data_IF_535232752358
#
_entry.id   IF_535232752358
#
_cell.length_a   1.000
_cell.length_b   1.000
_cell.length_c   1.000
_cell.angle_alpha   90.00
_cell.angle_beta   90.00
_cell.angle_gamma   90.00
#
_symmetry.space_group_name_H-M   'P 1'
#
loop_
_entity.id
_entity.type
_entity.pdbx_description
1 polymer ?
#
# COMPACT_ATOMS: atom_id res chain seq x y z
N UNK A 1 0.52 50.36 -49.35
CA UNK A 1 -0.08 48.79 -49.52
C UNK A 1 1.16 47.85 -49.36
N UNK A 2 1.66 47.87 -47.72
CA UNK A 2 2.81 47.48 -47.38
C UNK A 2 2.79 46.67 -45.72
N UNK A 3 2.59 45.48 -45.86
CA UNK A 3 2.26 44.51 -44.23
C UNK A 3 3.40 44.55 -43.55
N UNK A 4 3.10 45.03 -42.16
CA UNK A 4 4.04 45.07 -41.23
C UNK A 4 3.99 44.16 -40.56
N UNK A 5 4.91 42.77 -40.34
CA UNK A 5 5.06 42.20 -39.60
C UNK A 5 5.68 41.94 -38.16
N UNK A 6 6.11 43.01 -37.32
CA UNK A 6 7.24 42.71 -36.35
C UNK A 6 6.55 42.87 -34.44
N UNK A 7 6.09 41.21 -33.65
CA UNK A 7 5.53 40.85 -32.50
C UNK A 7 6.57 42.05 -31.05
N UNK A 8 6.48 42.04 -29.99
CA UNK A 8 6.67 42.65 -29.38
C UNK A 8 7.27 41.17 -28.35
N UNK A 9 8.96 41.21 -28.05
CA UNK A 9 9.30 40.15 -27.57
C UNK A 9 8.06 39.99 -26.15
N UNK A 10 7.95 38.40 -25.82
CA UNK A 10 7.37 38.29 -24.80
C UNK A 10 7.80 38.37 -23.84
N UNK A 11 7.70 38.62 -22.65
CA UNK A 11 8.05 38.16 -21.02
C UNK A 11 7.93 37.32 -20.87
N UNK A 12 9.48 36.85 -20.55
CA UNK A 12 9.42 35.28 -19.94
C UNK A 12 8.70 35.25 -18.19
N UNK A 13 7.37 35.01 -18.23
CA UNK A 13 6.73 35.06 -17.20
C UNK A 13 7.27 33.61 -16.90
N UNK A 14 8.56 33.85 -15.49
CA UNK A 14 9.02 32.58 -14.94
C UNK A 14 7.63 31.81 -14.38
N UNK A 15 8.08 30.51 -14.54
CA UNK A 15 7.02 29.44 -13.86
C UNK A 15 7.38 29.71 -12.30
N UNK A 16 6.67 30.24 -11.68
CA UNK A 16 6.33 30.16 -10.09
C UNK A 16 6.67 28.67 -10.12
N UNK A 17 8.09 28.70 -9.20
CA UNK A 17 8.44 27.02 -8.31
C UNK A 17 7.59 27.25 -7.37
N UNK A 18 6.82 26.14 -8.18
CA UNK A 18 5.81 25.34 -6.71
C UNK A 18 6.64 25.13 -5.69
N UNK A 19 6.51 26.14 -4.90
CA UNK A 19 7.35 26.04 -3.72
C UNK A 19 6.99 24.42 -2.47
N UNK A 20 7.38 23.69 -1.95
CA UNK A 20 6.78 22.49 -1.04
C UNK A 20 6.08 23.13 -0.08
N UNK A 21 5.13 22.45 0.37
CA UNK A 21 3.94 22.93 1.61
C UNK A 21 4.51 22.80 2.71
N UNK A 22 6.31 22.23 2.93
CA UNK A 22 6.45 22.64 3.90
C UNK A 22 6.71 23.98 3.97
N UNK A 23 7.37 24.84 3.12
CA UNK A 23 7.80 26.02 3.22
C UNK A 23 7.22 27.12 4.41
N UNK A 24 5.91 27.10 4.20
CA UNK A 24 4.92 27.65 4.93
C UNK A 24 4.83 27.00 6.79
N UNK A 25 5.19 26.29 6.95
CA UNK A 25 5.60 25.50 8.07
C UNK A 25 6.01 25.82 9.59
N UNK A 26 5.34 26.37 10.45
CA UNK A 26 6.22 26.67 11.88
C UNK A 26 6.35 25.70 12.58
N UNK A 27 7.58 25.53 13.34
CA UNK A 27 8.10 24.06 14.50
C UNK A 27 7.26 23.94 15.04
N UNK A 28 5.51 24.32 15.59
CA UNK A 28 4.14 23.13 15.84
C UNK A 28 3.72 22.55 14.80
N UNK A 29 4.01 23.01 13.34
CA UNK A 29 3.46 22.38 12.11
C UNK A 29 4.33 21.34 11.73
N UNK A 30 5.51 21.86 12.14
CA UNK A 30 6.72 20.13 11.89
C UNK A 30 6.63 19.39 12.75
N UNK A 31 6.02 19.92 14.15
CA UNK A 31 6.22 19.00 15.04
C UNK A 31 4.71 17.68 15.05
N UNK A 32 3.77 18.52 14.80
CA UNK A 32 2.77 17.91 14.26
C UNK A 32 2.72 17.02 13.10
N UNK A 33 3.48 17.24 12.31
CA UNK A 33 4.35 16.34 11.10
C UNK A 33 4.53 14.83 11.34
N UNK A 34 5.78 15.18 12.35
CA UNK A 34 6.44 14.20 13.02
C UNK A 34 5.64 13.26 13.61
N UNK A 35 4.77 13.61 14.42
CA UNK A 35 3.91 13.00 15.26
C UNK A 35 2.92 11.52 13.90
N UNK A 36 2.83 12.47 13.05
CA UNK A 36 2.20 11.66 12.08
C UNK A 36 3.16 10.59 11.11
N UNK A 37 4.36 11.31 10.68
CA UNK A 37 5.08 10.00 10.72
C UNK A 37 5.94 9.09 11.59
N UNK A 38 4.93 9.23 12.92
CA UNK A 38 5.39 8.21 13.68
C UNK A 38 6.58 8.95 14.64
N UNK A 39 6.91 9.47 14.43
CA UNK A 39 8.41 10.61 15.55
C UNK A 39 8.00 11.30 16.31
N UNK A 40 7.29 11.20 16.94
CA UNK A 40 6.77 12.01 18.47
C UNK A 40 7.57 11.85 18.91
N UNK A 41 8.28 11.14 19.72
CA UNK A 41 9.46 11.26 20.51
C UNK A 41 10.81 12.34 20.45
N UNK A 42 10.76 12.95 19.06
CA UNK A 42 11.31 13.66 18.60
C UNK A 42 11.38 15.06 18.53
N UNK A 43 10.19 15.08 18.90
CA UNK A 43 9.45 16.59 18.67
C UNK A 43 9.97 17.50 19.86
N UNK A 44 11.02 17.52 21.15
CA UNK A 44 10.98 17.94 21.63
C UNK A 44 12.23 18.70 21.15
N UNK A 45 13.00 17.89 20.78
CA UNK A 45 14.26 18.29 20.20
C UNK A 45 14.29 19.41 18.83
N UNK A 46 13.34 18.76 18.28
CA UNK A 46 12.84 19.73 16.84
C UNK A 46 12.52 21.11 17.53
N UNK A 47 11.56 21.18 18.18
CA UNK A 47 11.12 22.86 18.85
C UNK A 47 12.02 23.41 19.71
N UNK A 48 13.11 22.34 20.25
CA UNK A 48 14.42 23.06 20.89
C UNK A 48 15.51 23.78 20.21
N UNK A 49 15.71 23.15 19.18
CA UNK A 49 16.33 23.27 17.68
C UNK A 49 15.60 24.58 17.03
N UNK A 50 14.64 25.23 17.07
CA UNK A 50 13.77 25.92 16.20
C UNK A 50 13.54 25.55 14.75
N UNK A 51 13.31 24.27 14.33
CA UNK A 51 13.24 23.42 13.30
C UNK A 51 11.52 23.67 12.70
N UNK A 52 11.68 24.78 11.70
CA UNK A 52 10.77 25.44 11.07
C UNK A 52 10.38 24.44 9.50
N UNK A 53 9.81 24.57 8.62
CA UNK A 53 9.76 23.90 7.58
C UNK A 53 10.83 24.68 6.52
N UNK A 54 11.41 25.51 6.43
CA UNK A 54 12.55 25.56 5.45
C UNK A 54 13.63 24.93 6.00
N UNK A 55 14.04 25.18 7.28
CA UNK A 55 14.82 24.28 7.89
C UNK A 55 15.10 22.88 7.58
N UNK A 56 13.81 22.28 7.77
CA UNK A 56 13.15 20.93 8.27
C UNK A 56 13.12 21.00 6.18
N UNK A 57 13.13 21.19 5.29
CA UNK A 57 13.47 20.64 3.93
C UNK A 57 15.36 20.67 3.65
N UNK A 58 16.04 21.58 4.21
CA UNK A 58 17.57 21.82 4.43
C UNK A 58 18.13 20.77 5.06
N UNK A 59 17.52 20.20 6.09
CA UNK A 59 18.09 19.04 7.13
C UNK A 59 18.95 18.09 5.96
N UNK A 60 20.24 17.65 6.80
CA UNK A 60 21.53 16.89 6.29
C UNK A 60 21.46 15.98 7.29
N UNK A 61 21.74 14.52 6.95
CA UNK A 61 21.52 13.61 7.86
C UNK A 61 22.90 13.46 8.39
N UNK A 62 23.68 14.04 8.49
CA UNK A 62 24.71 14.24 9.59
C UNK A 62 24.21 15.29 10.81
N UNK A 63 23.03 15.76 10.73
CA UNK A 63 22.45 16.73 11.51
C UNK A 63 21.27 15.98 12.24
N UNK A 64 20.93 14.56 12.18
CA UNK A 64 19.92 13.76 12.51
C UNK A 64 20.13 13.18 14.16
N UNK A 65 21.90 12.87 13.81
CA UNK A 65 22.34 12.01 15.25
C UNK A 65 22.42 13.55 15.75
N UNK A 66 23.28 14.44 15.55
CA UNK A 66 24.21 15.38 16.30
C UNK A 66 23.30 16.18 17.03
N UNK A 67 22.16 17.12 16.18
CA UNK A 67 21.40 18.12 16.44
C UNK A 67 19.61 17.37 16.99
N UNK A 68 19.27 16.41 16.40
CA UNK A 68 18.57 16.07 16.73
C UNK A 68 18.07 14.95 17.49
N UNK A 69 18.99 13.66 17.77
CA UNK A 69 19.16 12.99 18.83
C UNK A 69 18.62 11.48 18.37
N UNK A 70 18.69 11.20 16.79
CA UNK A 70 17.75 10.47 15.96
C UNK A 70 19.26 9.19 16.11
N UNK A 71 19.33 8.33 16.74
CA UNK A 71 20.18 6.87 16.66
C UNK A 71 19.51 5.71 16.92
N UNK A 72 18.37 5.52 16.23
CA UNK A 72 17.75 4.27 15.74
C UNK A 72 17.47 4.41 13.98
N UNK A 73 18.50 3.42 13.72
CA UNK A 73 18.85 3.61 12.13
C UNK A 73 17.30 3.42 11.32
N UNK A 74 16.37 2.60 11.86
CA UNK A 74 14.97 2.64 11.19
C UNK A 74 14.22 4.32 11.16
N UNK A 75 14.37 5.16 12.28
CA UNK A 75 13.79 6.61 12.45
C UNK A 75 14.55 7.53 11.68
N UNK A 76 15.52 7.10 11.66
CA UNK A 76 17.40 7.87 10.36
C UNK A 76 16.64 7.78 9.15
N UNK A 77 15.63 6.39 8.71
CA UNK A 77 15.72 5.96 7.35
C UNK A 77 14.15 6.59 7.01
N UNK A 78 13.12 6.19 8.14
CA UNK A 78 11.80 7.06 8.25
C UNK A 78 11.87 8.61 7.86
N UNK A 79 12.67 9.13 8.94
CA UNK A 79 12.48 10.84 8.35
C UNK A 79 13.77 11.15 6.97
N UNK A 80 14.46 10.32 6.62
CA UNK A 80 15.14 10.72 5.71
C UNK A 80 14.11 10.49 4.08
N UNK A 81 13.14 9.44 4.49
CA UNK A 81 12.44 8.94 3.45
C UNK A 81 10.90 10.04 3.23
N UNK A 82 10.51 10.70 4.26
CA UNK A 82 9.45 11.37 4.64
C UNK A 82 10.08 13.00 3.69
N UNK A 83 10.95 13.26 4.15
CA UNK A 83 12.23 14.37 3.95
C UNK A 83 12.11 14.57 2.64
N UNK A 84 12.65 13.74 1.81
CA UNK A 84 12.17 12.93 -0.20
C UNK A 84 11.05 13.65 -0.46
N UNK A 85 10.02 12.85 0.34
CA UNK A 85 8.60 13.21 -0.52
C UNK A 85 7.93 14.60 -0.11
N UNK A 86 8.88 15.55 0.82
CA UNK A 86 8.30 17.24 1.43
C UNK A 86 9.06 17.30 0.13
N UNK A 87 10.23 17.25 -0.04
CA UNK A 87 11.33 17.89 -1.17
C UNK A 87 10.94 18.02 -2.41
N UNK A 88 10.65 16.47 -2.92
CA UNK A 88 9.57 16.28 -4.28
C UNK A 88 8.17 16.49 -4.87
N UNK A 89 7.59 17.00 -3.11
CA UNK A 89 6.27 17.25 -3.40
C UNK A 89 5.67 16.02 -3.85
N UNK A 90 5.86 14.42 -3.40
CA UNK A 90 5.53 13.51 -3.91
C UNK A 90 3.99 13.41 -3.01
N UNK A 91 3.99 13.70 -1.61
CA UNK A 91 2.97 13.64 -0.97
C UNK A 91 2.57 15.11 -0.35
N UNK A 92 1.03 14.99 -0.73
CA UNK A 92 0.14 15.55 -0.01
C UNK A 92 -0.33 15.84 1.72
N UNK A 93 0.23 15.88 2.29
CA UNK A 93 0.44 15.83 3.86
C UNK A 93 -0.80 16.06 4.80
N UNK A 94 -1.62 16.72 3.86
CA UNK A 94 -2.52 17.13 4.78
C UNK A 94 -3.95 16.27 4.20
N UNK A 95 -3.76 15.04 3.60
CA UNK A 95 -4.94 14.36 2.60
C UNK A 95 -4.32 13.08 2.82
N UNK A 96 -3.21 13.10 3.60
CA UNK A 96 -2.40 11.70 3.38
C UNK A 96 -2.88 10.50 4.41
N UNK A 97 -3.53 9.36 4.04
CA UNK A 97 -3.85 8.62 4.86
C UNK A 97 -2.95 7.46 5.14
N UNK A 98 -1.88 7.31 4.52
CA UNK A 98 -0.68 6.59 4.73
C UNK A 98 0.27 7.40 5.67
N UNK A 99 -0.15 7.78 6.62
CA UNK A 99 0.52 8.01 7.68
C UNK A 99 1.05 7.22 8.62
N UNK A 100 1.85 7.28 9.63
CA UNK A 100 2.06 6.03 10.69
C UNK A 100 0.96 5.21 11.36
N UNK A 101 -0.27 5.82 11.83
CA UNK A 101 -1.12 5.26 12.41
C UNK A 101 -2.38 4.19 10.98
N UNK A 102 -2.24 5.44 9.91
CA UNK A 102 -2.63 4.77 8.72
C UNK A 102 -1.84 3.51 8.16
N UNK A 103 -0.54 3.12 7.98
CA UNK A 103 -0.51 2.13 8.51
C UNK A 103 -0.86 1.10 9.42
N UNK A 104 -0.23 1.11 10.49
CA UNK A 104 -0.96 -0.39 11.21
C UNK A 104 -2.58 -0.29 11.19
N UNK A 105 -3.34 0.94 10.90
CA UNK A 105 -4.58 0.39 10.50
C UNK A 105 -4.88 -0.60 9.76
N UNK A 106 -4.29 -0.22 8.17
CA UNK A 106 -4.02 -1.06 7.39
C UNK A 106 -3.80 -2.03 7.12
N UNK A 107 -2.61 -2.61 8.03
CA UNK A 107 -2.20 -3.94 8.59
C UNK A 107 -3.06 -4.35 9.79
N UNK A 108 -3.83 -4.11 10.32
CA UNK A 108 -4.87 -4.98 11.11
C UNK A 108 -6.09 -5.51 10.08
N UNK A 109 -6.51 -4.09 9.16
CA UNK A 109 -7.83 -5.06 8.49
C UNK A 109 -7.21 -5.78 7.19
N UNK A 110 -5.84 -5.90 7.37
CA UNK A 110 -5.04 -7.18 6.43
C UNK A 110 -4.60 -8.41 7.05
N UNK A 111 -5.20 -8.53 8.66
CA UNK A 111 -4.86 -9.81 9.39
C UNK A 111 -3.45 -9.89 9.83
N UNK A 112 -2.79 -8.61 9.81
CA UNK A 112 -0.89 -8.53 9.81
C UNK A 112 -1.27 -7.76 11.51
N UNK A 113 -1.59 -7.88 12.30
CA UNK A 113 -1.89 -7.60 13.59
C UNK A 113 -0.64 -8.06 14.77
N UNK A 114 0.06 -9.17 13.99
CA UNK A 114 1.52 -9.38 14.88
C UNK A 114 2.19 -8.31 14.63
N UNK A 115 2.16 -7.56 13.66
CA UNK A 115 3.15 -6.79 12.95
C UNK A 115 3.21 -5.31 13.66
N UNK A 116 2.08 -4.91 13.87
CA UNK A 116 1.85 -3.80 14.11
C UNK A 116 2.83 -2.90 15.29
N UNK A 117 2.76 -3.48 16.59
CA UNK A 117 4.33 -2.99 17.08
C UNK A 117 5.43 -3.24 16.99
N UNK A 118 6.05 -3.68 16.03
CA UNK A 118 7.36 -3.60 15.17
C UNK A 118 7.24 -2.59 14.19
N UNK A 119 6.21 -2.39 13.58
CA UNK A 119 5.98 -1.36 12.40
C UNK A 119 5.79 0.29 13.05
N UNK A 120 5.15 0.11 14.21
CA UNK A 120 5.10 1.60 15.19
C UNK A 120 6.45 1.74 15.80
N UNK A 121 6.95 0.94 15.83
CA UNK A 121 8.20 0.96 17.03
C UNK A 121 9.55 1.09 16.19
N UNK A 122 9.06 1.11 14.26
CA UNK A 122 9.82 1.39 13.55
C UNK A 122 9.36 3.00 12.55
N UNK A 123 8.93 3.66 13.37
CA UNK A 123 8.14 4.78 12.34
C UNK A 123 7.63 4.25 10.98
N UNK A 124 6.73 3.09 10.74
CA UNK A 124 6.56 3.18 9.12
C UNK A 124 5.04 3.80 9.26
N UNK A 125 5.72 4.73 7.72
CA UNK A 125 4.38 5.09 7.39
C UNK A 125 4.53 4.96 5.40
N UNK A 126 3.65 5.10 5.14
CA UNK A 126 3.99 5.05 3.35
C UNK A 126 5.25 5.14 2.67
N UNK A 127 5.36 6.21 3.32
CA UNK A 127 6.68 6.37 2.33
C UNK A 127 7.86 5.20 2.17
N UNK A 128 8.03 4.82 3.70
CA UNK A 128 8.74 3.59 4.35
C UNK A 128 7.94 2.31 3.77
N UNK A 129 6.75 1.99 3.58
CA UNK A 129 6.08 0.68 3.39
C UNK A 129 6.26 0.63 1.97
N UNK A 130 6.25 1.97 1.34
CA UNK A 130 6.00 1.30 -0.14
C UNK A 130 7.31 1.50 -0.77
N UNK A 131 9.11 1.71 -0.04
CA UNK A 131 10.38 1.45 -0.82
C UNK A 131 10.89 0.83 -0.49
N UNK A 132 10.24 -0.33 1.04
CA UNK A 132 10.84 -1.26 1.39
C UNK A 132 11.37 -2.86 0.75
N UNK A 133 11.88 -3.30 0.35
CA UNK A 133 12.10 -4.85 -0.35
C UNK A 133 11.76 -5.88 0.42
N UNK A 134 11.17 -6.77 -0.12
CA UNK A 134 10.62 -8.06 0.75
C UNK A 134 11.99 -8.15 1.54
N UNK A 135 13.22 -8.53 0.96
CA UNK A 135 14.05 -8.62 1.89
C UNK A 135 14.20 -8.04 3.30
N UNK A 136 14.29 -6.33 2.97
CA UNK A 136 14.09 -5.69 4.14
C UNK A 136 13.07 -5.43 5.14
N UNK A 137 12.06 -6.11 4.25
CA UNK A 137 11.27 -6.50 6.12
C UNK A 137 11.38 -7.60 6.27
N UNK A 138 11.80 -8.69 6.13
CA UNK A 138 12.43 -9.81 6.82
C UNK A 138 13.85 -9.51 7.34
N UNK A 139 14.58 -8.37 7.11
CA UNK A 139 16.02 -8.40 7.46
C UNK A 139 15.79 -6.98 8.70
N UNK A 140 15.12 -5.98 8.33
CA UNK A 140 15.27 -4.59 9.26
C UNK A 140 13.91 -4.71 9.76
N UNK A 141 12.72 -5.47 9.65
CA UNK A 141 11.19 -5.46 10.28
C UNK A 141 11.39 -6.71 11.41
N UNK A 142 12.17 -8.03 10.90
CA UNK A 142 12.27 -9.71 11.90
C UNK A 142 11.04 -9.64 11.37
N UNK A 143 9.90 -9.58 10.00
CA UNK A 143 8.66 -10.22 9.36
C UNK A 143 9.15 -11.79 8.81
N UNK A 144 8.31 -12.52 9.65
CA UNK A 144 8.63 -14.39 9.32
C UNK A 144 10.02 -14.38 10.74
N UNK A 145 10.36 -13.89 11.40
CA UNK A 145 11.10 -14.25 12.18
C UNK A 145 10.56 -15.32 13.39
N UNK A 146 11.03 -16.36 14.10
CA UNK A 146 11.16 -16.87 15.37
C UNK A 146 9.57 -17.27 15.50
N UNK A 147 8.61 -18.12 15.48
CA UNK A 147 7.38 -18.37 16.15
C UNK A 147 6.43 -17.66 15.66
N UNK A 148 6.81 -17.20 14.43
CA UNK A 148 5.64 -16.64 12.91
C UNK A 148 5.40 -17.72 11.82
N UNK A 149 3.97 -17.84 11.33
CA UNK A 149 3.59 -18.44 10.47
C UNK A 149 4.70 -18.26 9.07
N UNK A 150 5.41 -19.23 8.75
CA UNK A 150 5.92 -18.89 7.10
C UNK A 150 5.55 -18.37 6.30
N UNK A 151 3.75 -18.04 6.33
CA UNK A 151 3.24 -17.62 5.22
C UNK A 151 3.16 -15.67 5.78
N UNK A 152 3.62 -15.46 6.88
CA UNK A 152 3.29 -13.79 6.91
C UNK A 152 3.71 -12.84 6.36
N UNK A 153 5.29 -12.94 6.13
CA UNK A 153 5.92 -12.18 4.70
C UNK A 153 5.94 -11.93 3.44
N UNK A 154 4.88 -13.47 2.92
CA UNK A 154 4.32 -13.31 2.09
C UNK A 154 2.92 -12.93 1.59
N UNK A 155 1.80 -13.32 3.25
CA UNK A 155 1.06 -12.04 2.85
C UNK A 155 1.25 -10.39 3.44
N UNK A 156 2.41 -10.22 4.05
CA UNK A 156 2.38 -8.70 3.94
C UNK A 156 2.98 -8.12 2.87
N UNK A 157 4.08 -8.98 1.85
CA UNK A 157 4.70 -8.55 0.67
C UNK A 157 3.46 -8.72 -0.55
N UNK A 158 2.53 -9.70 -0.38
CA UNK A 158 1.44 -9.66 -1.49
C UNK A 158 0.60 -8.71 -1.07
N UNK A 159 0.14 -8.01 0.19
CA UNK A 159 -0.48 -6.79 0.90
C UNK A 159 -0.43 -5.65 -0.06
N UNK A 160 1.56 -5.34 0.53
CA UNK A 160 2.09 -4.19 0.06
C UNK A 160 2.04 -4.19 -1.47
N UNK A 161 2.16 -5.21 -2.39
CA UNK A 161 2.36 -4.86 -4.06
C UNK A 161 0.94 -4.20 -4.41
N UNK A 162 -0.09 -5.11 -3.79
CA UNK A 162 -1.48 -4.74 -4.04
C UNK A 162 -1.49 -3.00 -3.91
N UNK A 163 -0.92 -2.51 -2.41
CA UNK A 163 -1.71 -1.39 -2.15
C UNK A 163 -0.54 -0.40 -2.89
N UNK A 164 0.36 -0.65 -3.26
CA UNK A 164 1.19 -0.19 -4.39
C UNK A 164 0.39 -0.27 -5.76
N UNK A 165 0.39 -1.26 -6.29
CA UNK A 165 -0.82 -0.54 -7.77
C UNK A 165 -1.99 -0.36 -7.55
N UNK A 166 -2.75 -0.23 -6.71
CA UNK A 166 -4.43 0.54 -6.31
C UNK A 166 -4.31 1.75 -5.40
N UNK A 167 -3.07 2.00 -4.76
CA UNK A 167 -3.42 3.14 -3.77
C UNK A 167 -4.10 2.99 -2.33
N UNK A 168 -4.64 3.37 -1.54
CA UNK A 168 -5.64 3.14 -0.46
C UNK A 168 -6.95 3.02 -0.51
N UNK A 169 -7.09 3.41 -2.01
CA UNK A 169 -8.98 2.94 -2.25
C UNK A 169 -9.30 1.93 -2.19
N UNK A 170 -9.89 1.20 -1.53
CA UNK A 170 -10.60 -0.25 -1.67
C UNK A 170 -11.34 0.02 -2.78
N UNK A 171 -11.30 -1.12 -3.38
CA UNK A 171 -12.61 -1.05 -4.93
C UNK A 171 -12.94 -2.26 -3.82
N UNK A 172 -14.03 -1.59 -2.84
CA UNK A 172 -15.47 -2.34 -2.21
C UNK A 172 -15.49 -3.53 -2.77
N UNK A 173 -15.54 -5.39 -2.46
CA UNK A 173 -16.00 -6.17 -3.02
C UNK A 173 -14.61 -6.76 -4.23
N UNK A 174 -13.84 -6.14 -4.72
CA UNK A 174 -12.25 -7.01 -4.76
C UNK A 174 -12.06 -8.26 -3.95
N UNK A 175 -11.73 -9.54 -3.87
CA UNK A 175 -11.42 -10.04 -3.22
C UNK A 175 -9.84 -10.03 -2.90
N UNK A 176 -9.00 -9.59 -3.46
CA UNK A 176 -7.56 -9.23 -3.25
C UNK A 176 -7.90 -8.28 -2.46
N UNK A 177 -9.17 -7.38 -1.72
CA UNK A 177 -8.91 -6.54 -0.55
C UNK A 177 -9.26 -7.17 0.31
N UNK A 178 -9.72 -8.59 0.76
CA UNK A 178 -10.55 -9.39 1.77
C UNK A 178 -9.29 -9.30 3.30
N UNK A 179 -9.89 -8.77 4.23
CA UNK A 179 -9.65 -9.06 5.27
C UNK A 179 -10.15 -10.61 6.13
N UNK A 180 -9.47 -10.72 7.26
CA UNK A 180 -10.13 -11.71 8.29
C UNK A 180 -11.24 -11.60 8.44
N UNK A 181 -12.60 -10.72 8.53
CA UNK A 181 -14.03 -10.50 8.09
C UNK A 181 -14.46 -11.42 7.09
N UNK A 182 -14.12 -10.70 5.85
CA UNK A 182 -14.25 -11.61 4.43
C UNK A 182 -13.85 -12.65 4.04
N UNK A 183 -12.46 -13.47 4.74
CA UNK A 183 -12.00 -14.36 4.44
C UNK A 183 -13.01 -15.71 5.38
N UNK A 184 -13.48 -15.33 6.91
CA UNK A 184 -14.21 -15.63 7.58
C UNK A 184 -15.66 -16.17 7.14
N UNK A 185 -16.53 -15.18 6.51
CA UNK A 185 -17.28 -14.82 5.75
C UNK A 185 -17.26 -15.97 4.54
N UNK A 186 -16.30 -16.11 3.81
CA UNK A 186 -16.12 -16.72 2.34
C UNK A 186 -16.04 -18.37 3.05
N UNK A 187 -15.42 -18.42 3.78
CA UNK A 187 -15.01 -20.08 4.65
C UNK A 187 -16.52 -20.75 5.43
N UNK A 188 -17.42 -20.17 5.60
CA UNK A 188 -18.19 -20.25 6.11
C UNK A 188 -19.19 -20.77 4.54
N UNK A 189 -19.23 -19.73 3.88
CA UNK A 189 -19.85 -20.17 2.28
C UNK A 189 -19.65 -21.33 1.67
N UNK A 190 -18.08 -21.82 2.16
CA UNK A 190 -17.59 -23.37 1.34
C UNK A 190 -17.86 -24.22 2.36
N UNK A 191 -18.59 -23.91 3.38
CA UNK A 191 -18.87 -24.78 4.46
C UNK A 191 -17.27 -25.24 5.37
N UNK A 192 -15.99 -24.18 5.09
CA UNK A 192 -14.80 -24.76 6.13
C UNK A 192 -14.75 -23.23 6.90
N UNK A 193 -15.82 -22.73 7.49
CA UNK A 193 -16.09 -22.32 8.68
C UNK A 193 -14.62 -21.96 9.74
N UNK A 194 -14.78 -23.58 10.18
CA UNK A 194 -14.20 -23.94 11.04
C UNK A 194 -12.37 -23.52 10.79
N UNK A 195 -12.06 -23.16 9.74
CA UNK A 195 -10.58 -23.20 9.18
C UNK A 195 -10.50 -21.66 9.69
N UNK A 196 -11.32 -20.57 9.91
CA UNK A 196 -11.15 -19.37 9.65
C UNK A 196 -9.87 -18.81 11.04
N UNK A 197 -9.85 -18.98 12.39
CA UNK A 197 -8.67 -19.08 13.04
C UNK A 197 -7.28 -19.40 12.49
N UNK A 198 -7.36 -20.81 11.87
CA UNK A 198 -6.42 -21.48 11.59
C UNK A 198 -5.52 -20.11 10.30
N UNK A 199 -6.65 -20.24 8.95
CA UNK A 199 -6.51 -18.68 8.28
C UNK A 199 -5.70 -17.65 8.75
N UNK A 200 -6.16 -17.45 9.86
CA UNK A 200 -5.90 -16.00 10.87
C UNK A 200 -4.10 -16.32 11.14
N UNK A 201 -3.85 -17.57 11.95
CA UNK A 201 -2.62 -17.92 12.43
C UNK A 201 -2.24 -17.75 11.79
N UNK A 202 -2.06 -18.00 10.76
CA UNK A 202 -1.26 -18.27 8.86
C UNK A 202 -1.57 -16.70 8.34
N UNK A 203 -2.16 -15.53 8.84
CA UNK A 203 -1.81 -14.51 7.97
C UNK A 203 -2.52 -14.59 6.72
N UNK A 204 -3.78 -15.39 6.57
CA UNK A 204 -4.18 -15.17 5.11
C UNK A 204 -5.37 -13.88 5.65
N UNK A 205 -4.89 -13.32 3.62
CA UNK A 205 -5.54 -12.39 3.61
C UNK A 205 -5.91 -12.34 1.96
N UNK A 206 -6.67 -12.07 1.37
CA UNK A 206 -7.00 -12.13 -0.14
C UNK A 206 -5.73 -11.64 -0.92
N UNK A 207 -4.37 -11.23 -0.40
CA UNK A 207 -3.76 -11.34 -1.92
C UNK A 207 -3.14 -12.16 -1.59
N UNK A 208 -2.55 -12.99 -0.43
CA UNK A 208 -2.32 -14.06 -0.21
C UNK A 208 -3.14 -15.64 -0.83
N UNK A 209 -4.33 -15.45 -0.85
CA UNK A 209 -5.40 -16.90 -0.68
C UNK A 209 -5.20 -17.31 -2.40
N UNK A 210 -4.61 -16.30 -3.95
CA UNK A 210 -4.30 -17.06 -4.99
C UNK A 210 -2.85 -17.58 -5.24
N UNK A 211 -1.45 -17.82 -4.15
CA UNK A 211 -0.18 -17.71 -4.02
C UNK A 211 0.03 -19.15 -3.61
N UNK A 212 -1.41 -19.76 -2.30
CA UNK A 212 -1.39 -20.80 -1.71
C UNK A 212 -1.48 -22.13 -3.01
N UNK A 213 -0.38 -22.24 -2.88
CA UNK A 213 -0.05 -24.00 -3.67
C UNK A 213 -0.55 -25.33 -3.12
N UNK A 214 -0.94 -26.66 -3.62
CA UNK A 214 -0.96 -27.57 -2.69
C UNK A 214 0.14 -27.71 -1.67
N UNK A 215 1.09 -27.78 -2.29
CA UNK A 215 2.32 -27.81 -1.21
C UNK A 215 2.04 -26.88 0.31
N UNK A 216 1.89 -25.71 -0.22
CA UNK A 216 1.81 -24.61 0.93
C UNK A 216 0.64 -25.22 1.71
N UNK A 217 -0.73 -25.65 1.40
CA UNK A 217 -1.75 -25.80 2.00
C UNK A 217 -2.06 -26.99 2.85
N UNK A 218 -1.09 -28.21 2.00
CA UNK A 218 -0.78 -28.98 3.06
C UNK A 218 0.48 -29.02 4.01
N UNK A 219 1.38 -28.71 3.63
CA UNK A 219 2.86 -28.75 4.58
C UNK A 219 2.63 -27.60 5.84
N UNK A 220 2.40 -26.09 5.39
CA UNK A 220 2.51 -25.29 6.38
C UNK A 220 1.08 -25.34 6.81
N UNK A 221 0.19 -25.37 6.31
CA UNK A 221 -1.43 -24.72 6.69
C UNK A 221 -1.84 -26.50 7.52
N UNK A 222 -1.20 -27.75 7.11
CA UNK A 222 -1.53 -28.70 7.33
C UNK A 222 -3.06 -29.13 7.10
N UNK A 223 -3.63 -29.03 5.93
CA UNK A 223 -4.89 -28.87 5.69
C UNK A 223 -5.47 -30.35 5.21
N UNK A 224 -5.89 -30.80 5.08
CA UNK A 224 -6.37 -32.50 4.35
C UNK A 224 -6.49 -32.37 2.85
N UNK A 225 -6.20 -33.67 2.41
CA UNK A 225 -6.28 -33.52 1.04
C UNK A 225 -7.48 -32.95 0.55
N UNK A 226 -8.88 -33.02 1.19
CA UNK A 226 -10.40 -32.92 0.67
C UNK A 226 -10.19 -31.12 0.71
N UNK A 227 -9.77 -30.62 1.85
CA UNK A 227 -9.57 -29.29 2.17
C UNK A 227 -8.60 -28.60 1.06
N UNK A 228 -7.81 -29.31 1.20
CA UNK A 228 -6.43 -29.03 -0.17
C UNK A 228 -7.40 -28.21 -1.43
N UNK A 229 -7.91 -29.61 -2.04
CA UNK A 229 -8.81 -29.76 -3.29
C UNK A 229 -10.25 -28.77 -3.26
N UNK A 230 -10.92 -29.03 -2.12
CA UNK A 230 -12.31 -27.48 -2.53
C UNK A 230 -11.47 -25.88 -2.62
N UNK A 231 -10.44 -25.56 -1.64
CA UNK A 231 -9.33 -24.57 -1.73
C UNK A 231 -8.95 -24.25 -3.60
N UNK A 232 -8.39 -25.22 -3.91
CA UNK A 232 -7.68 -25.05 -4.89
C UNK A 232 -8.73 -25.10 -6.33
N UNK A 233 -9.66 -25.88 -6.26
CA UNK A 233 -10.32 -25.77 -6.90
C UNK A 233 -11.48 -24.27 -7.11
N UNK A 234 -11.41 -23.69 -5.66
CA UNK A 234 -12.03 -22.52 -6.59
C UNK A 234 -10.93 -21.10 -6.19
N UNK A 235 -10.03 -21.03 -5.67
CA UNK A 235 -8.51 -20.42 -6.08
C UNK A 235 -8.82 -20.48 -7.98
N UNK A 236 -8.96 -21.72 -8.65
CA UNK A 236 -8.61 -21.62 -9.85
C UNK A 236 -9.85 -20.53 -10.66
N UNK A 237 -11.20 -21.21 -10.29
CA UNK A 237 -12.46 -20.43 -10.82
C UNK A 237 -12.35 -19.12 -10.22
N UNK A 238 -12.16 -18.32 -9.56
CA UNK A 238 -11.38 -16.80 -8.95
C UNK A 238 -10.86 -16.36 -9.80
N UNK A 239 -9.35 -17.47 -10.02
CA UNK A 239 -8.21 -16.69 -11.25
C UNK A 239 -8.65 -16.58 -12.94
N UNK A 240 -9.58 -17.60 -12.92
CA UNK A 240 -10.49 -17.10 -14.24
C UNK A 240 -11.03 -16.00 -14.58
N UNK A 241 -12.25 -16.05 -13.28
CA UNK A 241 -13.08 -14.50 -13.21
C UNK A 241 -12.27 -13.35 -12.80
N UNK A 242 -10.91 -13.10 -12.68
CA UNK A 242 -10.39 -11.71 -12.41
C UNK A 242 -9.57 -11.96 -13.87
N UNK A 243 -8.80 -12.49 -14.42
CA UNK A 243 -8.73 -12.99 -16.31
C UNK A 243 -9.40 -11.82 -16.92
N UNK A 244 -10.84 -11.97 -16.71
CA UNK A 244 -11.98 -11.73 -18.01
C UNK A 244 -12.51 -10.52 -17.03
N UNK A 245 -12.16 -9.81 -15.88
CA UNK A 245 -12.33 -8.28 -15.98
C UNK A 245 -11.42 -7.72 -16.05
N UNK A 246 -10.25 -8.19 -15.58
CA UNK A 246 -8.76 -7.82 -16.47
C UNK A 246 -8.56 -7.16 -17.59
N UNK A 247 -8.99 -8.52 -18.94
CA UNK A 247 -9.09 -8.06 -20.26
C UNK A 247 -10.19 -7.06 -20.47
N UNK A 248 -11.50 -6.88 -19.71
CA UNK A 248 -12.22 -6.09 -19.92
C UNK A 248 -11.61 -4.36 -19.44
N UNK A 249 -11.00 -4.53 -18.76
CA UNK A 249 -9.99 -3.15 -18.05
C UNK A 249 -9.07 -2.89 -18.79
N UNK A 250 -8.32 -3.56 -19.61
CA UNK A 250 -7.41 -3.85 -20.44
C UNK A 250 -8.14 -3.03 -22.06
N UNK A 251 -9.08 -3.41 -22.20
CA UNK A 251 -9.96 -2.85 -23.24
C UNK A 251 -10.46 -0.92 -23.30
N UNK A 252 -10.18 -0.82 -21.59
CA UNK A 252 -9.97 1.10 -21.61
C UNK A 252 -8.67 1.49 -21.65
N UNK A 253 -7.68 1.54 -22.39
CA UNK A 253 -6.54 2.01 -22.86
C UNK A 253 -6.75 3.41 -22.07
N UNK A 254 -6.02 3.44 -20.63
CA UNK A 254 -5.86 4.65 -19.54
C UNK A 254 -4.04 3.81 -18.66
N UNK A 255 -3.35 3.47 -19.63
CA UNK A 255 -1.36 3.21 -19.61
C UNK A 255 -1.32 3.89 -18.16
N UNK A 256 -1.61 3.40 -17.41
CA UNK A 256 -1.14 4.32 -15.47
C UNK A 256 0.59 4.34 -15.98
N UNK A 257 1.56 5.10 -16.74
CA UNK A 257 2.99 5.34 -16.71
C UNK A 257 3.49 5.73 -15.53
N UNK A 258 3.94 4.25 -15.03
CA UNK A 258 4.94 4.38 -14.04
C UNK A 258 6.27 5.27 -15.02
N UNK A 259 7.06 6.49 -15.09
CA UNK A 259 7.75 6.96 -15.35
C UNK A 259 9.06 7.28 -14.64
N UNK A 260 9.94 5.64 -15.37
CA UNK A 260 10.94 5.52 -14.72
C UNK A 260 12.31 7.11 -15.11
N UNK A 261 12.49 7.72 -14.33
CA UNK A 261 13.99 8.33 -14.66
C UNK A 261 14.97 7.59 -13.83
N UNK A 262 15.91 7.70 -14.33
CA UNK A 262 17.08 7.47 -13.84
C UNK A 262 18.15 8.56 -13.30
N UNK A 263 18.35 8.50 -12.09
CA UNK A 263 19.07 9.25 -11.40
C UNK A 263 20.70 9.01 -12.11
N UNK A 264 21.46 10.13 -13.33
CA UNK A 264 22.48 9.69 -13.65
C UNK A 264 24.17 9.84 -12.90
N UNK A 265 23.67 10.00 -11.39
CA UNK A 265 24.43 10.69 -10.12
C UNK A 265 24.84 9.23 -9.70
N UNK A 266 23.42 8.62 -9.39
CA UNK A 266 23.42 7.52 -8.39
C UNK A 266 23.15 6.12 -8.59
N UNK A 267 22.82 5.61 -10.22
CA UNK A 267 22.17 4.30 -10.84
C UNK A 267 20.60 4.05 -9.78
N UNK A 268 20.43 4.90 -9.22
CA UNK A 268 18.97 4.41 -8.46
C UNK A 268 18.01 4.86 -9.32
N UNK A 269 17.29 3.60 -9.78
CA UNK A 269 15.91 3.76 -10.23
C UNK A 269 14.67 4.44 -9.39
N UNK A 270 13.97 5.63 -9.36
CA UNK A 270 12.97 6.17 -9.08
C UNK A 270 11.29 5.95 -9.63
N UNK A 271 10.71 4.88 -8.61
CA UNK A 271 9.35 4.93 -9.59
C UNK A 271 8.16 5.85 -8.75
N UNK A 272 7.92 7.37 -9.30
CA UNK A 272 7.18 8.73 -8.74
C UNK A 272 5.92 7.47 -9.51
N UNK A 273 4.87 8.11 -8.77
CA UNK A 273 3.20 8.36 -8.92
C UNK A 273 2.89 9.80 -9.74
N UNK A 274 2.01 9.53 -10.47
CA UNK A 274 1.46 10.45 -10.89
C UNK A 274 0.09 10.95 -11.17
N UNK A 275 -0.36 12.37 -10.36
CA UNK A 275 -1.35 12.61 -10.06
C UNK A 275 -2.33 12.73 -11.28
N UNK A 276 -2.11 13.03 -12.70
CA UNK A 276 -3.19 12.61 -13.08
C UNK A 276 -4.08 11.32 -13.72
N UNK A 277 -3.27 10.26 -13.53
CA UNK A 277 -3.59 9.24 -13.66
C UNK A 277 -5.32 8.86 -12.70
N UNK A 278 -4.72 9.78 -11.16
CA UNK A 278 -5.79 9.62 -9.63
C UNK A 278 -6.77 10.36 -10.00
N UNK A 279 -6.74 11.52 -10.38
CA UNK A 279 -7.43 12.25 -10.61
C UNK A 279 -9.27 11.93 -11.72
N UNK A 280 -8.32 11.12 -12.54
CA UNK A 280 -9.66 10.37 -14.05
C UNK A 280 -10.41 9.41 -13.05
N UNK A 281 -9.78 8.75 -12.35
CA UNK A 281 -10.66 7.64 -11.51
C UNK A 281 -11.57 8.10 -10.88
N UNK A 282 -11.12 9.11 -10.08
CA UNK A 282 -12.27 10.00 -8.90
C UNK A 282 -13.73 10.32 -9.67
N UNK A 283 -13.50 10.95 -10.87
CA UNK A 283 -14.54 11.36 -11.27
C UNK A 283 -15.40 10.17 -12.26
N UNK A 284 -14.80 8.97 -12.61
CA UNK A 284 -15.30 7.63 -13.19
C UNK A 284 -16.03 7.29 -12.15
N UNK A 285 -15.84 7.28 -10.74
CA UNK A 285 -16.38 6.16 -9.75
C UNK A 285 -18.24 6.79 -9.02
N UNK A 286 -18.06 8.13 -9.70
CA UNK A 286 -19.37 8.96 -9.42
C UNK A 286 -20.85 8.52 -9.39
N UNK A 287 -21.06 7.05 -10.31
CA UNK A 287 -22.54 6.14 -10.37
C UNK A 287 -22.86 5.61 -9.74
N UNK A 288 -23.51 5.77 -8.93
CA UNK A 288 -24.86 4.79 -7.99
C UNK A 288 -24.77 3.56 -8.52
N UNK A 289 -24.47 2.37 -8.03
CA UNK A 289 -25.23 1.65 -8.10
C UNK A 289 -25.54 0.00 -7.28
N UNK A 290 -27.16 -0.18 -7.47
CA UNK A 290 -27.63 -0.85 -5.88
C UNK A 290 -26.67 -2.50 -6.63
N UNK A 291 -26.08 -2.39 -6.82
CA UNK A 291 -25.65 -3.62 -7.41
C UNK A 291 -24.75 -4.89 -6.20
N UNK A 292 -25.71 -5.92 -6.10
CA UNK A 292 -25.29 -7.27 -5.20
C UNK A 292 -23.82 -7.21 -4.72
N UNK A 293 -23.23 -7.45 -3.75
CA UNK A 293 -21.95 -7.44 -3.10
C UNK A 293 -20.96 -8.67 -4.22
N UNK A 294 -20.05 -7.85 -4.36
CA UNK A 294 -19.23 -8.96 -5.28
C UNK A 294 -19.10 -10.59 -4.40
N UNK A 295 -18.97 -10.76 -2.94
CA UNK A 295 -18.74 -11.78 -2.12
C UNK A 295 -19.99 -12.54 -2.52
N UNK A 296 -21.35 -11.66 -2.94
CA UNK A 296 -22.46 -12.78 -2.98
C UNK A 296 -22.24 -13.77 -4.69
N UNK A 297 -21.83 -12.85 -5.57
CA UNK A 297 -21.62 -12.99 -7.11
C UNK A 297 -20.55 -13.89 -6.94
N UNK A 298 -19.44 -14.22 -6.52
CA UNK A 298 -18.38 -15.22 -6.06
C UNK A 298 -19.25 -16.38 -5.55
N UNK A 299 -19.75 -15.81 -4.72
CA UNK A 299 -20.24 -17.40 -3.91
C UNK A 299 -21.65 -18.00 -4.74
N UNK A 300 -22.19 -17.31 -5.62
CA UNK A 300 -23.15 -17.44 -6.65
C UNK A 300 -22.91 -18.38 -7.54
N UNK A 301 -21.53 -18.04 -8.34
CA UNK A 301 -20.93 -18.38 -9.29
C UNK A 301 -20.34 -20.25 -8.67
N UNK A 302 -19.58 -19.83 -7.46
CA UNK A 302 -19.25 -21.21 -7.11
C UNK A 302 -20.60 -22.37 -6.71
N UNK A 303 -21.91 -21.50 -5.98
CA UNK A 303 -22.80 -22.33 -5.93
C UNK A 303 -23.27 -22.92 -7.33
N UNK A 304 -23.57 -22.04 -8.30
CA UNK A 304 -24.14 -22.51 -9.55
C UNK A 304 -23.03 -23.89 -9.91
N UNK A 305 -21.42 -23.49 -9.97
CA UNK A 305 -20.84 -24.94 -10.26
C UNK A 305 -21.34 -25.97 -9.04
N UNK A 306 -21.13 -25.78 -8.00
CA UNK A 306 -22.00 -27.15 -7.38
C UNK A 306 -22.99 -27.65 -7.40
N UNK A 307 -23.70 -26.83 -7.97
CA UNK A 307 -25.32 -27.50 -9.10
C UNK A 307 -24.77 -28.26 -9.77
N UNK A 308 -24.16 -27.77 -10.97
CA UNK A 308 -23.50 -28.22 -12.10
C UNK A 308 -22.61 -29.66 -11.80
N UNK A 309 -22.24 -29.76 -11.12
CA UNK A 309 -20.98 -31.16 -10.64
C UNK A 309 -21.66 -32.25 -9.97
N UNK A 310 -23.06 -31.80 -9.35
CA UNK A 310 -23.74 -32.77 -8.79
C UNK A 310 -25.02 -33.24 -9.59
N UNK A 311 -25.13 -32.59 -10.68
CA UNK A 311 -26.05 -32.89 -11.48
C UNK A 311 -25.37 -34.06 -12.78
N UNK A 312 -24.11 -33.59 -12.43
CA UNK A 312 -23.59 -34.35 -13.69
C UNK A 312 -22.64 -35.48 -13.29
N UNK A 313 -23.08 -36.14 -11.90
CA UNK A 313 -22.70 -37.64 -11.86
C UNK A 313 -23.66 -38.52 -11.01
#
# INVERSE_FOLDING_TARGET
MGVSCSKPLAAATGTARIESQAMFWSSPMVASWLNLIGLAEYVPRFLENGVDGPTLIDLRRDQFERCLGINNPLHEVSLRLALIDLKYKLIDYTQWEWNCTGVMQWLANRGLEQLIGRFQSAAVHGSVLFRLTKAEFASRLHVGELGESELVLESLWHSVERARKIGYYLEQGNFLDWGPPEIRGWLETINLGHLHEHFREHAVNGTLLPHLDHQTLRRVMKLTEIQTMVLRTLQMAWAEAVHENDMDCSGRGDHVTTTKEVDAATGVTHCYWDRKAFDATRQATSFTSTAEPVHLRAAAAVAKWQVGYLAGA
#
